data_IF_646700339545
#
_entry.id   IF_646700339545
#
_cell.length_a   1.000
_cell.length_b   1.000
_cell.length_c   1.000
_cell.angle_alpha   90.00
_cell.angle_beta   90.00
_cell.angle_gamma   90.00
#
_symmetry.space_group_name_H-M   'P 1'
#
loop_
_entity.id
_entity.type
_entity.pdbx_description
1 polymer ?
#
# COMPACT_ATOMS: atom_id res chain seq x y z
N UNK A 1 3.38 -1.80 12.17
CA UNK A 1 3.77 -0.62 10.54
C UNK A 1 1.94 0.10 10.52
N UNK A 2 2.52 1.27 9.95
CA UNK A 2 1.41 2.07 9.79
C UNK A 2 1.13 2.37 7.66
N UNK A 3 -0.19 2.07 7.83
CA UNK A 3 -0.23 1.89 6.42
C UNK A 3 -1.59 2.64 5.80
N UNK A 4 -1.22 3.65 4.89
CA UNK A 4 -2.17 4.97 4.53
C UNK A 4 -2.47 4.63 3.13
N UNK A 5 -3.61 4.60 2.75
CA UNK A 5 -4.22 4.63 1.31
C UNK A 5 -4.80 6.44 0.68
N UNK A 6 -4.40 6.46 -0.31
CA UNK A 6 -4.89 8.05 -0.86
C UNK A 6 -5.11 8.20 -2.14
N UNK A 7 -6.12 8.53 -2.80
CA UNK A 7 -6.53 8.68 -3.73
C UNK A 7 -5.75 9.70 -4.86
N UNK A 8 -4.83 9.33 -6.07
CA UNK A 8 -4.51 10.36 -6.71
C UNK A 8 -5.12 10.57 -8.16
N UNK A 9 -4.42 11.81 -9.14
CA UNK A 9 -4.99 11.26 -10.29
C UNK A 9 -4.34 10.36 -10.97
N UNK A 10 -5.10 9.32 -11.51
CA UNK A 10 -4.76 7.84 -12.48
C UNK A 10 -4.28 6.72 -11.45
N UNK A 11 -4.06 7.27 -10.09
CA UNK A 11 -3.34 5.86 -9.25
C UNK A 11 -3.51 5.85 -7.61
N UNK A 12 -3.81 4.83 -7.13
CA UNK A 12 -4.07 4.62 -5.54
C UNK A 12 -2.89 4.07 -5.46
N UNK A 13 -2.50 6.10 -4.25
CA UNK A 13 -1.25 5.43 -3.63
C UNK A 13 -1.28 4.99 -2.03
N UNK A 14 -0.31 4.28 -1.72
CA UNK A 14 -0.40 2.93 -0.57
C UNK A 14 0.98 3.49 0.17
N UNK A 15 0.67 4.21 0.92
CA UNK A 15 2.16 4.53 1.95
C UNK A 15 2.10 3.41 2.78
N UNK A 16 3.39 2.87 2.90
CA UNK A 16 3.66 1.81 4.32
C UNK A 16 4.95 2.70 5.33
N UNK A 17 4.66 2.52 6.38
CA UNK A 17 5.74 3.67 7.33
C UNK A 17 5.78 2.61 8.24
N UNK A 18 7.31 2.32 8.94
CA UNK A 18 7.89 1.73 9.70
C UNK A 18 7.98 0.05 9.25
N UNK A 19 8.77 -0.69 10.00
CA UNK A 19 9.05 -1.91 9.53
C UNK A 19 8.21 -2.91 8.92
N UNK A 20 9.32 -3.59 7.50
CA UNK A 20 8.69 -4.53 6.72
C UNK A 20 9.52 -5.35 7.26
N UNK A 21 8.41 -6.49 7.53
CA UNK A 21 9.13 -7.98 8.46
C UNK A 21 8.04 -8.93 7.88
N UNK A 22 8.54 -10.11 8.30
CA UNK A 22 7.83 -11.79 8.22
C UNK A 22 6.39 -11.24 8.99
N UNK A 23 6.19 -10.51 9.71
CA UNK A 23 5.17 -10.51 10.75
C UNK A 23 3.93 -9.07 9.96
N UNK A 24 4.49 -8.06 9.58
CA UNK A 24 4.29 -7.16 8.58
C UNK A 24 3.83 -7.11 7.32
N UNK A 25 4.69 -8.07 6.83
CA UNK A 25 4.26 -8.23 5.14
C UNK A 25 2.84 -8.59 4.81
N UNK A 26 2.37 -9.38 5.20
CA UNK A 26 0.73 -9.51 5.10
C UNK A 26 -0.30 -8.87 5.37
N UNK A 27 0.07 -7.89 5.78
CA UNK A 27 -0.60 -6.55 6.40
C UNK A 27 -0.53 -5.83 4.93
N UNK A 28 0.46 -5.41 4.73
CA UNK A 28 0.67 -5.01 3.56
C UNK A 28 0.25 -5.38 1.85
N UNK A 29 0.41 -6.72 2.06
CA UNK A 29 0.35 -7.67 0.70
C UNK A 29 -1.49 -7.30 0.67
N UNK A 30 -2.02 -7.77 1.66
CA UNK A 30 -3.72 -7.66 1.84
C UNK A 30 -4.20 -6.57 1.43
N UNK A 31 -3.55 -5.09 2.05
CA UNK A 31 -3.91 -3.76 1.56
C UNK A 31 -3.40 -3.51 0.00
N UNK A 32 -2.85 -4.28 -0.47
CA UNK A 32 -1.94 -4.03 -1.98
C UNK A 32 -2.76 -4.80 -2.71
N UNK A 33 -3.41 -5.94 -1.88
CA UNK A 33 -5.09 -6.73 -2.98
C UNK A 33 -6.17 -5.83 -2.81
N UNK A 34 -6.73 -5.63 -1.77
CA UNK A 34 -7.89 -4.45 -1.63
C UNK A 34 -7.52 -3.39 -2.69
N UNK A 35 -6.61 -2.67 -2.34
CA UNK A 35 -6.43 -1.64 -3.40
C UNK A 35 -6.42 -1.97 -5.05
N UNK A 36 -6.15 -2.99 -5.08
CA UNK A 36 -5.54 -3.79 -7.12
C UNK A 36 -7.63 -3.68 -6.76
N UNK A 37 -8.27 -4.70 -6.42
CA UNK A 37 -9.70 -4.90 -6.24
C UNK A 37 -10.57 -3.38 -6.24
N UNK A 38 -10.20 -2.34 -5.94
CA UNK A 38 -10.77 -1.07 -6.68
C UNK A 38 -10.46 -0.89 -7.83
N UNK A 39 -9.93 -1.70 -8.94
CA UNK A 39 -9.72 -1.71 -10.51
C UNK A 39 -8.91 -0.02 -10.06
N UNK A 40 -8.42 0.37 -9.67
CA UNK A 40 -8.17 1.80 -10.39
C UNK A 40 -6.89 1.50 -11.39
N UNK A 41 -6.62 2.02 -12.52
CA UNK A 41 -5.68 2.58 -13.33
C UNK A 41 -4.05 1.80 -12.85
N UNK A 42 -3.67 1.91 -11.52
CA UNK A 42 -2.49 1.70 -11.16
C UNK A 42 -2.47 1.66 -9.29
N UNK A 43 -1.44 0.94 -9.10
CA UNK A 43 -1.22 0.99 -7.75
C UNK A 43 0.15 1.20 -7.63
N UNK A 44 0.41 2.64 -6.79
CA UNK A 44 1.87 2.57 -6.23
C UNK A 44 2.47 2.49 -4.69
N UNK A 45 3.05 1.38 -4.57
CA UNK A 45 3.54 1.56 -3.37
C UNK A 45 5.01 2.68 -2.85
N UNK A 46 4.63 3.04 -1.95
CA UNK A 46 5.14 4.34 -1.29
C UNK A 46 6.04 3.29 0.02
N UNK A 47 7.39 2.96 -0.48
CA UNK A 47 8.16 2.15 0.81
C UNK A 47 8.85 3.19 1.11
N UNK A 48 9.75 4.37 1.16
CA UNK A 48 10.25 5.09 1.53
C UNK A 48 10.59 5.10 2.91
N UNK A 49 9.77 5.13 4.21
CA UNK A 49 9.30 4.88 4.91
C UNK A 49 9.63 3.98 6.12
N UNK A 50 10.15 2.46 5.35
CA UNK A 50 9.95 1.73 6.11
C UNK A 50 10.90 1.12 6.65
#
# INVERSE_FOLDING_TARGET
MEITLTERPGHLLVRARGCLSLQTVTELRDTLLKAAAEQPRGVVCDLREL
#
